data_IF_807637896401
#
_entry.id   IF_807637896401
#
_cell.length_a   1.000
_cell.length_b   1.000
_cell.length_c   1.000
_cell.angle_alpha   90.00
_cell.angle_beta   90.00
_cell.angle_gamma   90.00
#
_symmetry.space_group_name_H-M   'P 1'
#
loop_
_entity.id
_entity.type
_entity.pdbx_description
1 polymer ?
#
# COMPACT_ATOMS: atom_id res chain seq x y z
N UNK A 1 38.66 -63.88 2.02
CA UNK A 1 38.65 -64.81 1.17
C UNK A 1 37.04 -65.15 0.82
N UNK A 2 36.59 -65.01 0.05
CA UNK A 2 35.26 -64.90 -1.22
C UNK A 2 34.15 -65.86 -0.36
N UNK A 3 33.17 -65.79 -0.45
CA UNK A 3 31.69 -66.21 -1.03
C UNK A 3 31.08 -67.59 0.00
N UNK A 4 29.89 -67.65 0.04
CA UNK A 4 28.29 -67.42 -0.82
C UNK A 4 27.56 -67.92 0.07
N UNK A 5 26.37 -66.78 0.07
CA UNK A 5 24.91 -67.48 -0.33
C UNK A 5 24.40 -69.11 -0.06
N UNK A 6 23.35 -68.78 0.90
CA UNK A 6 22.05 -70.15 0.71
C UNK A 6 20.88 -69.35 0.47
N UNK A 7 19.88 -70.27 -0.72
CA UNK A 7 18.71 -69.53 -1.43
C UNK A 7 17.46 -68.86 -0.87
N UNK A 8 16.92 -68.72 -1.52
CA UNK A 8 14.98 -68.97 -1.86
C UNK A 8 14.54 -67.16 -2.49
N UNK A 9 14.58 -67.02 -3.64
CA UNK A 9 13.25 -67.68 -4.45
C UNK A 9 12.31 -66.64 -3.87
N UNK A 10 11.91 -65.56 -4.94
CA UNK A 10 10.79 -64.86 -5.55
C UNK A 10 10.00 -65.11 -4.93
N UNK A 11 9.08 -63.84 -4.51
CA UNK A 11 8.13 -63.50 -5.14
C UNK A 11 8.41 -61.33 -4.95
N UNK A 12 8.50 -61.06 -6.42
CA UNK A 12 8.11 -59.83 -7.21
C UNK A 12 7.17 -59.18 -6.53
N UNK A 13 6.51 -58.20 -5.73
CA UNK A 13 5.42 -57.13 -6.00
C UNK A 13 6.25 -56.09 -6.02
N UNK A 14 6.53 -55.42 -7.04
CA UNK A 14 7.17 -54.06 -7.84
C UNK A 14 5.52 -53.85 -7.66
N UNK A 15 4.78 -52.46 -6.94
CA UNK A 15 4.27 -52.14 -7.63
C UNK A 15 4.27 -50.42 -8.06
N UNK A 16 4.05 -50.31 -9.71
CA UNK A 16 4.39 -49.06 -10.17
C UNK A 16 3.07 -48.43 -9.91
N UNK A 17 3.27 -47.30 -9.83
CA UNK A 17 2.01 -46.32 -9.72
C UNK A 17 2.55 -45.34 -10.70
N UNK A 18 1.68 -45.30 -11.70
CA UNK A 18 1.81 -44.81 -12.94
C UNK A 18 0.22 -43.29 -12.70
N UNK A 19 0.88 -42.42 -12.32
CA UNK A 19 -1.10 -41.60 -12.46
C UNK A 19 -0.78 -40.58 -13.45
N UNK A 20 -1.41 -41.28 -14.31
CA UNK A 20 -1.90 -40.55 -15.79
C UNK A 20 -3.08 -39.39 -15.04
N UNK A 21 -3.55 -38.51 -14.74
CA UNK A 21 -4.72 -37.47 -14.91
C UNK A 21 -5.47 -37.23 -16.02
N UNK A 22 -6.10 -37.96 -16.44
CA UNK A 22 -7.35 -37.38 -17.49
C UNK A 22 -8.67 -37.95 -16.42
N UNK A 23 -9.46 -37.22 -16.21
CA UNK A 23 -11.16 -37.11 -15.56
C UNK A 23 -11.34 -37.34 -13.28
N UNK A 24 -12.20 -36.14 -13.66
CA UNK A 24 -12.80 -35.88 -12.97
C UNK A 24 -13.77 -37.34 -12.37
N UNK A 25 -13.33 -38.24 -11.59
CA UNK A 25 -14.82 -38.60 -10.21
C UNK A 25 -13.74 -39.45 -9.63
N UNK A 26 -13.27 -39.48 -8.22
CA UNK A 26 -13.33 -40.20 -7.05
C UNK A 26 -14.03 -40.89 -6.64
N UNK A 27 -14.16 -42.39 -6.68
CA UNK A 27 -15.05 -43.64 -6.11
C UNK A 27 -14.33 -43.75 -4.83
N UNK A 28 -14.54 -43.54 -3.22
CA UNK A 28 -13.92 -44.24 -2.30
C UNK A 28 -14.75 -45.44 -2.38
N UNK A 29 -13.91 -46.29 -2.26
CA UNK A 29 -14.48 -47.86 -2.09
C UNK A 29 -13.29 -48.41 -0.48
N UNK A 30 -13.25 -47.36 0.45
CA UNK A 30 -13.34 -48.46 2.08
C UNK A 30 -14.28 -47.14 2.74
N UNK A 31 -15.01 -48.44 3.85
CA UNK A 31 -15.80 -47.66 4.92
C UNK A 31 -15.02 -48.00 5.94
N UNK A 32 -14.28 -47.09 6.73
CA UNK A 32 -13.83 -47.00 7.97
C UNK A 32 -14.57 -45.72 9.20
N UNK A 33 -14.88 -45.88 9.91
CA UNK A 33 -15.40 -45.61 10.90
C UNK A 33 -13.95 -44.46 11.67
N UNK A 34 -13.90 -43.46 11.57
CA UNK A 34 -13.27 -42.73 12.39
C UNK A 34 -11.90 -42.29 11.87
N UNK A 35 -11.81 -41.43 10.61
CA UNK A 35 -10.92 -41.07 10.47
C UNK A 35 -11.36 -39.35 10.02
N UNK A 36 -11.23 -38.34 11.18
CA UNK A 36 -10.98 -36.86 10.83
C UNK A 36 -9.65 -36.45 9.99
N UNK A 37 -9.85 -36.42 9.02
CA UNK A 37 -8.65 -35.93 7.85
C UNK A 37 -9.23 -34.27 7.75
N UNK A 38 -8.13 -33.45 8.27
CA UNK A 38 -8.35 -32.24 7.49
C UNK A 38 -7.48 -32.30 6.58
N UNK A 39 -7.95 -32.44 5.30
CA UNK A 39 -7.14 -32.19 4.21
C UNK A 39 -7.66 -30.90 3.58
N UNK A 40 -7.28 -29.73 4.07
CA UNK A 40 -7.48 -28.21 2.87
C UNK A 40 -6.79 -28.49 1.37
N UNK A 41 -7.78 -29.09 0.82
CA UNK A 41 -7.10 -29.10 -1.01
C UNK A 41 -6.86 -27.73 -1.14
N UNK A 42 -5.92 -27.94 -1.98
CA UNK A 42 -5.30 -26.69 -2.98
C UNK A 42 -5.91 -26.92 -3.95
N UNK A 43 -7.29 -25.65 -3.95
CA UNK A 43 -7.81 -25.46 -4.90
C UNK A 43 -6.91 -24.93 -6.04
N UNK A 44 -6.64 -25.58 -7.28
CA UNK A 44 -6.13 -25.18 -8.85
C UNK A 44 -6.94 -24.04 -9.25
N UNK A 45 -7.14 -22.70 -8.73
CA UNK A 45 -7.78 -21.79 -9.27
C UNK A 45 -7.61 -21.64 -11.04
N UNK A 46 -8.15 -22.08 -12.08
CA UNK A 46 -8.25 -21.91 -13.18
C UNK A 46 -8.15 -20.34 -13.38
N UNK A 47 -6.89 -19.77 -14.05
CA UNK A 47 -6.85 -17.88 -14.12
C UNK A 47 -8.16 -17.56 -15.56
N UNK A 48 -8.92 -18.20 -16.33
CA UNK A 48 -10.19 -18.00 -16.95
C UNK A 48 -11.09 -18.19 -16.66
N UNK A 49 -11.77 -17.55 -15.42
CA UNK A 49 -12.92 -17.16 -15.46
C UNK A 49 -13.34 -15.78 -14.06
N UNK A 50 -12.70 -14.63 -14.47
CA UNK A 50 -13.51 -13.37 -13.42
C UNK A 50 -13.27 -12.64 -14.61
N UNK A 51 -14.40 -12.72 -15.65
CA UNK A 51 -15.07 -11.91 -16.08
C UNK A 51 -16.04 -10.68 -15.26
N UNK A 52 -15.61 -9.52 -14.73
CA UNK A 52 -16.66 -8.91 -14.61
C UNK A 52 -18.22 -9.10 -14.25
N UNK A 53 -18.48 -9.28 -12.74
CA UNK A 53 -19.40 -8.94 -11.82
C UNK A 53 -18.63 -7.79 -10.79
N UNK A 54 -18.94 -7.02 -11.60
CA UNK A 54 -18.69 -5.27 -10.64
C UNK A 54 -20.56 -5.44 -9.71
N UNK A 55 -20.15 -6.34 -8.77
CA UNK A 55 -21.92 -6.22 -7.83
C UNK A 55 -21.07 -5.27 -7.26
N UNK A 56 -21.66 -4.16 -7.13
CA UNK A 56 -21.69 -2.79 -5.74
C UNK A 56 -21.30 -3.93 -4.43
N UNK A 57 -20.54 -3.89 -3.91
CA UNK A 57 -20.71 -4.57 -2.24
C UNK A 57 -21.00 -3.65 -1.60
N UNK A 58 -22.14 -3.64 -1.16
CA UNK A 58 -22.92 -2.72 -0.41
C UNK A 58 -21.63 -2.33 1.18
N UNK A 59 -21.49 -0.69 1.21
CA UNK A 59 -21.39 -0.39 2.27
C UNK A 59 -21.58 -1.61 3.79
N UNK A 60 -20.89 -2.31 3.92
CA UNK A 60 -21.37 -3.29 5.09
C UNK A 60 -20.43 -3.18 6.39
N UNK A 61 -20.97 -2.15 7.38
CA UNK A 61 -20.51 -1.97 8.35
C UNK A 61 -19.42 -3.03 8.43
N UNK A 62 -17.78 -2.61 7.57
CA UNK A 62 -16.67 -2.59 8.30
C UNK A 62 -16.45 -1.83 9.81
N UNK A 63 -16.39 -2.39 11.08
CA UNK A 63 -15.76 -1.34 11.99
C UNK A 63 -14.70 -0.67 12.04
N UNK A 64 -14.76 0.22 11.25
CA UNK A 64 -13.23 0.76 10.92
C UNK A 64 -13.58 2.39 11.96
N UNK A 65 -11.89 2.55 12.41
CA UNK A 65 -12.12 3.41 13.61
C UNK A 65 -12.13 5.13 13.25
N UNK A 66 -11.86 5.37 11.87
CA UNK A 66 -11.99 6.49 10.85
C UNK A 66 -14.15 7.07 11.08
N UNK A 67 -14.29 8.19 11.30
CA UNK A 67 -15.17 8.92 11.16
C UNK A 67 -15.56 9.76 10.50
N UNK A 68 -16.56 9.95 9.53
CA UNK A 68 -16.88 10.86 8.30
C UNK A 68 -18.11 11.58 8.69
N UNK A 69 -18.72 11.43 9.60
CA UNK A 69 -20.00 12.37 9.33
C UNK A 69 -20.63 13.69 9.47
N UNK A 70 -19.21 13.98 10.44
CA UNK A 70 -19.67 15.60 10.73
C UNK A 70 -19.06 16.08 9.04
N UNK A 71 -17.59 15.76 8.74
CA UNK A 71 -17.21 15.99 7.67
C UNK A 71 -18.37 15.72 6.01
N UNK A 72 -19.13 14.98 6.09
CA UNK A 72 -19.99 14.56 5.17
C UNK A 72 -21.25 15.96 5.18
N UNK A 73 -21.92 15.96 6.53
CA UNK A 73 -22.74 17.37 6.75
C UNK A 73 -22.17 18.46 6.38
N UNK A 74 -21.40 18.66 6.72
CA UNK A 74 -20.55 20.36 6.21
C UNK A 74 -20.29 20.07 4.81
N UNK A 75 -19.79 19.06 3.80
CA UNK A 75 -19.66 19.00 2.53
C UNK A 75 -20.56 18.99 2.06
N UNK A 76 -21.53 17.86 2.11
CA UNK A 76 -23.09 18.07 1.85
C UNK A 76 -23.81 19.96 1.53
N UNK A 77 -23.37 20.78 3.26
CA UNK A 77 -23.97 21.99 2.90
C UNK A 77 -23.00 22.96 2.35
N UNK A 78 -21.56 22.88 1.85
CA UNK A 78 -21.04 23.49 1.01
C UNK A 78 -21.46 23.39 -0.70
N UNK A 79 -21.86 22.18 -0.74
CA UNK A 79 -21.95 21.20 -2.25
C UNK A 79 -23.19 20.49 -2.59
N UNK A 80 -24.45 21.32 -2.42
CA UNK A 80 -25.34 21.00 -1.73
C UNK A 80 -26.10 19.75 -3.47
N UNK A 81 -25.44 19.94 -4.27
CA UNK A 81 -25.83 18.48 -5.55
C UNK A 81 -24.14 17.77 -5.92
N UNK A 82 -23.84 17.87 -4.77
CA UNK A 82 -22.65 16.87 -5.29
C UNK A 82 -22.58 15.14 -4.28
N UNK A 83 -22.46 14.32 -5.31
CA UNK A 83 -22.51 13.03 -4.85
C UNK A 83 -21.40 13.19 -3.53
N UNK A 84 -21.90 12.37 -2.03
CA UNK A 84 -20.89 12.11 -1.44
C UNK A 84 -19.67 11.60 -1.58
N UNK A 85 -18.39 12.08 -0.93
CA UNK A 85 -17.57 10.38 -1.03
C UNK A 85 -17.53 9.82 -0.42
N UNK A 86 -16.71 9.01 -0.81
CA UNK A 86 -16.76 7.67 -0.07
C UNK A 86 -15.83 7.21 0.91
N UNK A 87 -16.37 6.73 2.28
CA UNK A 87 -15.33 6.66 3.82
C UNK A 87 -13.88 6.01 3.03
N UNK A 88 -14.08 4.83 2.05
CA UNK A 88 -13.05 4.56 1.66
C UNK A 88 -11.82 5.51 0.94
N UNK A 89 -12.13 6.07 0.25
CA UNK A 89 -11.37 7.40 -0.52
C UNK A 89 -10.81 8.24 0.47
N UNK A 90 -11.65 8.66 1.81
CA UNK A 90 -11.25 9.41 2.59
C UNK A 90 -10.43 9.01 3.44
N UNK A 91 -10.34 7.73 4.05
CA UNK A 91 -9.54 6.80 4.33
C UNK A 91 -8.06 7.10 3.80
N UNK A 92 -7.90 6.59 2.52
CA UNK A 92 -7.34 6.50 1.44
C UNK A 92 -6.54 7.99 1.42
N UNK A 93 -7.13 8.76 1.04
CA UNK A 93 -7.00 10.43 1.11
C UNK A 93 -5.89 10.72 2.41
N UNK A 94 -6.80 10.56 4.02
CA UNK A 94 -5.54 10.90 4.81
C UNK A 94 -4.16 10.52 4.92
N UNK A 95 -4.51 8.99 4.72
CA UNK A 95 -3.05 8.46 4.64
C UNK A 95 -1.81 9.29 3.37
N UNK A 96 -2.50 9.16 2.50
CA UNK A 96 -2.06 9.95 1.24
C UNK A 96 -1.79 11.77 2.12
N UNK A 97 -2.29 12.23 2.42
CA UNK A 97 -1.90 13.47 3.31
C UNK A 97 -1.07 13.10 4.31
N UNK A 98 -1.05 12.39 5.28
CA UNK A 98 -0.35 12.14 6.63
C UNK A 98 1.02 12.23 6.36
N UNK A 99 1.40 11.60 4.91
CA UNK A 99 2.83 11.17 4.24
C UNK A 99 3.60 12.79 3.51
N UNK A 100 2.81 12.95 2.34
CA UNK A 100 3.13 13.60 0.86
C UNK A 100 2.17 15.37 1.79
N UNK A 101 1.25 15.70 2.70
CA UNK A 101 0.63 16.78 3.03
C UNK A 101 1.51 17.82 3.85
N UNK A 102 1.00 19.40 3.98
CA UNK A 102 1.51 20.00 4.96
C UNK A 102 0.35 20.71 5.46
N UNK A 103 0.19 20.42 6.75
CA UNK A 103 -0.97 21.37 7.15
C UNK A 103 -0.05 22.15 7.94
N UNK A 104 -0.21 23.79 7.49
CA UNK A 104 0.24 24.78 7.70
C UNK A 104 -0.12 26.02 8.32
N UNK A 105 0.50 26.61 9.68
CA UNK A 105 -0.10 27.57 10.31
C UNK A 105 1.16 29.04 10.11
N UNK A 106 1.05 30.11 10.01
CA UNK A 106 1.97 31.07 9.44
C UNK A 106 1.02 32.42 10.16
N UNK A 107 1.67 33.50 10.62
CA UNK A 107 1.33 34.78 10.63
C UNK A 107 0.79 34.54 12.31
N UNK A 108 1.91 33.86 13.34
CA UNK A 108 0.93 33.57 14.41
C UNK A 108 -0.16 32.77 14.42
N UNK A 109 0.00 31.88 13.66
CA UNK A 109 -1.54 31.11 13.68
C UNK A 109 -2.72 31.94 13.35
N UNK A 110 -3.21 32.79 13.05
CA UNK A 110 -3.68 33.53 11.99
C UNK A 110 -4.15 33.10 10.79
N UNK A 111 -3.44 32.69 10.33
CA UNK A 111 -3.88 32.03 8.56
C UNK A 111 -3.32 30.51 8.87
N UNK A 112 -4.15 29.83 8.18
CA UNK A 112 -4.24 28.52 7.88
C UNK A 112 -4.22 27.94 6.39
N UNK A 113 -3.69 26.89 5.77
CA UNK A 113 -3.53 26.33 4.84
C UNK A 113 -2.98 25.24 4.75
N UNK A 114 -3.59 24.43 3.83
CA UNK A 114 -3.15 22.97 3.70
C UNK A 114 -2.45 23.05 2.03
N UNK A 115 -1.03 22.33 2.05
CA UNK A 115 -0.62 22.12 0.77
C UNK A 115 -0.40 20.85 0.41
N UNK A 116 -0.67 19.95 -0.73
CA UNK A 116 -0.18 18.52 -1.03
C UNK A 116 0.63 19.16 -2.18
N UNK A 117 1.84 18.57 -1.89
CA UNK A 117 2.82 18.28 -3.13
C UNK A 117 3.05 17.24 -3.59
N UNK A 118 3.08 17.19 -4.95
CA UNK A 118 3.41 16.14 -6.22
C UNK A 118 3.91 16.35 -7.09
N UNK A 119 4.83 15.08 -7.79
CA UNK A 119 5.38 15.05 -8.92
C UNK A 119 4.63 14.84 -10.20
N UNK A 120 3.65 14.34 -10.06
CA UNK A 120 2.36 13.92 -10.48
C UNK A 120 0.99 14.87 -10.48
N UNK A 121 0.83 15.86 -11.44
CA UNK A 121 -0.11 16.37 -11.20
C UNK A 121 -1.26 15.73 -11.34
N UNK A 122 -1.42 14.80 -12.05
CA UNK A 122 -2.89 13.67 -12.29
C UNK A 122 -3.68 13.37 -10.90
N UNK A 123 -3.39 12.96 -9.96
CA UNK A 123 -3.44 12.77 -8.51
C UNK A 123 -4.21 14.16 -8.14
N UNK A 124 -3.24 15.52 -7.78
CA UNK A 124 -3.88 15.99 -7.46
C UNK A 124 -4.85 16.98 -8.21
N UNK A 125 -5.11 17.28 -9.41
CA UNK A 125 -6.67 17.32 -9.96
C UNK A 125 -7.31 16.43 -10.06
N UNK A 126 -7.05 15.14 -9.82
CA UNK A 126 -8.23 14.17 -9.21
C UNK A 126 -8.29 14.45 -7.59
N UNK A 127 -7.81 14.78 -7.01
CA UNK A 127 -8.45 15.59 -5.14
C UNK A 127 -8.71 16.66 -5.67
N UNK A 128 -8.31 17.92 -6.41
CA UNK A 128 -9.05 18.59 -6.14
C UNK A 128 -10.36 18.70 -6.99
N UNK A 129 -10.88 18.06 -7.83
CA UNK A 129 -12.00 17.59 -8.43
C UNK A 129 -12.98 17.20 -7.71
N UNK A 130 -12.89 15.88 -6.62
CA UNK A 130 -13.60 15.57 -5.82
C UNK A 130 -13.88 16.13 -4.72
N UNK A 131 -13.12 16.74 -4.26
CA UNK A 131 -13.18 17.64 -2.68
C UNK A 131 -13.68 19.16 -3.72
N UNK A 132 -13.76 19.45 -4.79
CA UNK A 132 -14.21 20.43 -5.60
C UNK A 132 -13.81 21.96 -4.20
N UNK A 133 -12.38 21.57 -3.93
CA UNK A 133 -11.79 22.97 -3.34
C UNK A 133 -10.44 23.14 -3.63
N UNK A 134 -9.74 24.57 -3.27
CA UNK A 134 -8.17 24.71 -3.50
C UNK A 134 -7.89 24.63 -5.07
N UNK A 135 -7.13 25.07 -5.36
CA UNK A 135 -6.45 24.99 -6.78
C UNK A 135 -5.06 24.29 -6.92
N UNK A 136 -5.07 23.79 -7.73
CA UNK A 136 -3.45 23.21 -7.97
C UNK A 136 -2.83 24.35 -8.99
N UNK A 137 -1.58 24.37 -8.77
CA UNK A 137 -0.39 25.27 -9.11
C UNK A 137 0.75 24.60 -9.30
N UNK A 138 1.44 24.44 -10.85
CA UNK A 138 3.04 24.27 -11.33
C UNK A 138 4.19 24.99 -10.65
N UNK A 139 4.74 24.60 -10.30
CA UNK A 139 6.18 24.81 -10.01
C UNK A 139 7.25 24.57 -10.64
N UNK A 140 7.65 24.74 -12.02
CA UNK A 140 8.57 24.57 -12.41
C UNK A 140 9.89 24.79 -11.78
N UNK A 141 10.86 23.60 -11.71
CA UNK A 141 12.27 23.44 -10.88
C UNK A 141 13.62 23.16 -11.70
N UNK A 142 13.53 23.49 -13.54
CA UNK A 142 14.96 22.88 -13.95
C UNK A 142 15.77 24.30 -14.27
N UNK A 143 17.20 24.19 -13.99
CA UNK A 143 18.29 24.50 -14.21
C UNK A 143 19.12 24.08 -15.53
N UNK A 144 18.68 23.01 -15.65
CA UNK A 144 19.70 22.01 -16.74
C UNK A 144 18.61 21.01 -17.00
N UNK A 145 18.22 21.27 -18.42
CA UNK A 145 17.59 20.24 -19.30
C UNK A 145 16.76 18.99 -18.66
N UNK A 146 16.64 19.32 -17.18
CA UNK A 146 15.80 17.86 -16.71
C UNK A 146 14.62 18.50 -15.78
N UNK A 147 13.39 18.23 -16.01
CA UNK A 147 12.15 18.81 -15.42
C UNK A 147 12.19 18.09 -14.34
N UNK A 148 12.28 19.20 -13.02
CA UNK A 148 12.14 18.59 -11.74
C UNK A 148 11.05 19.20 -11.16
N UNK A 149 10.43 19.75 -12.12
CA UNK A 149 9.26 20.41 -11.92
C UNK A 149 8.14 19.49 -10.81
N UNK A 150 7.26 19.94 -10.38
CA UNK A 150 6.51 19.51 -8.88
C UNK A 150 5.07 20.61 -9.13
N UNK A 151 4.01 20.01 -8.47
CA UNK A 151 2.59 20.62 -8.53
C UNK A 151 2.25 20.62 -7.50
N UNK A 152 1.57 21.43 -6.49
CA UNK A 152 1.09 21.76 -5.28
C UNK A 152 -0.50 21.91 -5.46
N UNK A 153 -1.36 20.94 -4.69
CA UNK A 153 -2.43 20.59 -4.50
C UNK A 153 -2.64 21.98 -3.26
N UNK A 154 -3.34 23.43 -3.51
CA UNK A 154 -3.01 24.39 -2.12
C UNK A 154 -4.77 24.60 -2.12
N UNK A 155 -5.08 24.54 -0.64
CA UNK A 155 -6.06 25.02 0.01
C UNK A 155 -5.90 25.73 0.99
N UNK A 156 -6.45 27.38 1.27
CA UNK A 156 -6.45 28.34 1.97
C UNK A 156 -7.39 29.47 2.01
N UNK A 157 -8.84 28.88 1.19
CA UNK A 157 -9.95 29.29 1.30
C UNK A 157 -10.27 28.80 3.16
N UNK A 158 -11.21 29.62 4.02
CA UNK A 158 -11.30 29.02 5.42
C UNK A 158 -12.67 28.41 5.32
N UNK A 159 -13.58 28.55 5.06
CA UNK A 159 -14.85 27.58 4.41
C UNK A 159 -14.30 26.03 3.89
N UNK A 160 -13.13 25.88 3.30
CA UNK A 160 -12.66 24.98 2.40
C UNK A 160 -11.49 24.36 3.63
N UNK A 161 -10.33 25.18 4.89
CA UNK A 161 -9.83 24.31 5.96
C UNK A 161 -11.05 24.00 6.65
N UNK A 162 -12.22 24.61 7.16
CA UNK A 162 -12.66 24.24 8.41
C UNK A 162 -13.17 22.51 7.35
N UNK A 163 -13.67 22.22 6.34
CA UNK A 163 -13.84 21.42 5.87
C UNK A 163 -12.62 20.30 6.08
N UNK A 164 -11.80 20.30 5.54
CA UNK A 164 -10.36 19.71 5.84
C UNK A 164 -9.99 19.34 7.39
N UNK A 165 -10.51 20.68 8.02
CA UNK A 165 -10.09 20.01 9.93
C UNK A 165 -11.18 19.34 10.12
N UNK A 166 -12.53 18.70 9.56
CA UNK A 166 -13.48 18.36 10.23
C UNK A 166 -13.24 16.44 9.61
N UNK A 167 -12.70 16.55 8.32
CA UNK A 167 -11.92 15.04 7.79
C UNK A 167 -11.10 15.13 8.70
N UNK A 168 -10.08 15.53 9.15
CA UNK A 168 -8.93 15.42 9.95
C UNK A 168 -8.96 15.28 11.36
N UNK A 169 -9.93 16.05 12.21
CA UNK A 169 -10.28 16.18 13.10
C UNK A 169 -10.57 14.55 13.85
N UNK A 170 -9.87 13.89 14.70
CA UNK A 170 -9.93 12.21 15.15
C UNK A 170 -9.80 11.14 13.87
N UNK A 171 -9.01 11.74 13.22
CA UNK A 171 -8.97 10.66 11.99
C UNK A 171 -7.21 10.59 11.35
N UNK A 172 -6.23 11.29 12.29
CA UNK A 172 -4.91 11.53 11.73
C UNK A 172 -4.61 10.26 12.74
N UNK A 173 -3.60 9.73 12.21
CA UNK A 173 -2.27 8.53 12.98
C UNK A 173 -1.03 9.23 13.49
N UNK A 174 -0.65 10.28 12.52
CA UNK A 174 0.57 10.57 13.09
C UNK A 174 0.44 11.93 14.11
N UNK A 175 1.05 11.91 15.37
CA UNK A 175 1.40 12.57 16.33
C UNK A 175 1.73 14.33 15.77
N UNK A 176 2.69 13.93 15.02
CA UNK A 176 2.97 15.66 14.80
C UNK A 176 1.80 16.15 14.08
N UNK A 177 1.36 15.61 12.85
CA UNK A 177 -0.40 16.14 12.05
C UNK A 177 -1.09 16.81 13.16
N UNK A 178 -1.14 15.76 14.19
CA UNK A 178 -2.05 16.03 14.92
C UNK A 178 -2.22 17.38 15.59
N UNK A 179 -1.09 17.23 16.04
CA UNK A 179 -0.60 18.77 16.79
C UNK A 179 -0.55 19.97 15.89
N UNK A 180 -0.42 19.62 14.32
CA UNK A 180 -0.32 21.07 13.44
C UNK A 180 -1.61 21.14 12.97
N UNK A 181 -2.74 20.06 12.97
CA UNK A 181 -4.21 20.48 13.32
C UNK A 181 -4.64 21.27 14.78
N UNK A 182 -4.31 20.77 15.90
CA UNK A 182 -4.45 21.59 17.02
C UNK A 182 -4.53 23.04 16.92
N UNK A 183 -3.08 23.82 15.81
CA UNK A 183 -2.62 24.81 15.79
C UNK A 183 -4.20 25.19 14.78
N UNK A 184 -4.80 24.61 13.83
CA UNK A 184 -5.85 24.83 12.45
C UNK A 184 -6.72 25.10 13.51
N UNK A 185 -7.30 24.08 14.57
CA UNK A 185 -8.74 24.39 15.64
C UNK A 185 -9.07 25.17 15.76
N UNK A 186 -7.47 26.48 16.47
CA UNK A 186 -6.88 27.28 17.33
C UNK A 186 -7.94 28.58 16.82
N UNK A 187 -6.88 28.26 15.55
CA UNK A 187 -7.26 29.01 14.45
C UNK A 187 -9.13 29.53 13.70
N UNK A 188 -9.68 28.18 13.84
CA UNK A 188 -10.76 27.95 13.15
C UNK A 188 -11.57 28.30 14.15
N UNK A 189 -11.68 28.20 15.55
CA UNK A 189 -12.58 28.39 16.65
C UNK A 189 -12.75 30.05 16.98
N UNK A 190 -11.47 30.34 16.61
CA UNK A 190 -11.52 32.13 16.65
C UNK A 190 -11.80 32.62 15.39
N UNK A 191 -12.13 32.07 14.29
CA UNK A 191 -12.91 32.85 13.27
C UNK A 191 -14.01 32.58 13.36
N UNK A 192 -14.71 30.85 13.36
CA UNK A 192 -16.08 31.12 13.08
C UNK A 192 -17.15 30.60 14.59
N UNK A 193 -16.38 31.36 15.77
CA UNK A 193 -17.37 30.80 16.94
C UNK A 193 -16.74 29.75 18.13
N UNK A 194 -16.17 30.39 19.38
CA UNK A 194 -15.66 29.28 19.96
C UNK A 194 -16.39 28.11 20.04
N UNK A 195 -15.49 26.60 20.01
CA UNK A 195 -16.04 25.51 20.13
C UNK A 195 -16.79 25.07 18.37
N UNK A 196 -16.64 25.65 17.52
CA UNK A 196 -16.60 25.09 16.34
C UNK A 196 -16.49 23.96 15.84
N UNK A 197 -15.18 23.70 16.39
CA UNK A 197 -14.65 22.33 16.38
C UNK A 197 -14.52 22.12 17.82
N UNK A 198 -14.90 20.67 18.26
CA UNK A 198 -14.50 19.92 19.50
C UNK A 198 -13.13 19.28 19.06
N UNK A 199 -11.51 19.75 19.25
CA UNK A 199 -10.57 19.04 18.79
C UNK A 199 -10.27 17.83 19.66
N UNK A 200 -10.06 16.16 19.23
CA UNK A 200 -9.67 15.17 19.03
C UNK A 200 -8.19 15.13 19.18
N UNK A 201 -7.44 15.30 20.23
CA UNK A 201 -6.14 15.17 20.30
C UNK A 201 -5.13 13.11 20.24
N UNK A 202 -6.12 11.86 20.18
CA UNK A 202 -6.10 11.11 20.10
C UNK A 202 -6.06 10.26 18.79
N UNK A 203 -4.62 9.90 18.40
CA UNK A 203 -4.76 9.48 17.04
C UNK A 203 -5.46 8.24 16.89
N UNK A 204 -5.82 8.07 15.51
CA UNK A 204 -6.47 7.14 15.49
C UNK A 204 -5.91 5.43 15.08
N UNK A 205 -6.88 4.62 15.11
CA UNK A 205 -5.73 3.22 15.26
C UNK A 205 -6.25 2.75 13.59
N UNK A 206 -4.33 2.41 12.90
CA UNK A 206 -4.87 1.96 11.58
C UNK A 206 -5.29 0.27 11.87
N UNK A 207 -5.85 -0.23 10.97
CA UNK A 207 -5.82 -1.36 10.73
C UNK A 207 -5.67 -1.83 9.18
N UNK A 208 -5.38 -3.27 9.36
CA UNK A 208 -5.38 -4.14 7.61
C UNK A 208 -6.72 -4.07 6.97
N UNK A 209 -8.64 -3.45 7.67
CA UNK A 209 -9.25 -3.33 7.12
C UNK A 209 -9.80 -2.20 6.89
N UNK A 210 -8.75 -1.26 6.28
CA UNK A 210 -9.01 0.42 6.01
C UNK A 210 -8.27 0.76 4.85
N UNK A 211 -8.17 1.92 4.46
CA UNK A 211 -7.48 2.08 2.85
C UNK A 211 -6.33 3.00 3.68
N UNK A 212 -5.53 2.96 4.59
CA UNK A 212 -4.82 4.27 5.28
C UNK A 212 -3.48 3.85 4.99
N UNK A 213 -3.56 2.63 4.84
CA UNK A 213 -1.51 2.60 4.39
C UNK A 213 -1.65 2.40 2.97
N UNK A 214 -2.50 2.29 2.53
CA UNK A 214 -2.64 2.22 0.94
C UNK A 214 -2.56 3.89 0.78
N UNK A 215 -3.16 4.77 1.33
CA UNK A 215 -2.69 6.14 0.96
C UNK A 215 -1.06 6.61 0.98
N UNK A 216 -1.08 6.00 2.56
CA UNK A 216 0.51 6.70 3.04
C UNK A 216 1.52 5.82 2.29
N UNK A 217 1.53 4.66 2.02
CA UNK A 217 2.17 3.89 0.80
C UNK A 217 2.32 4.99 -0.60
N UNK A 218 1.45 5.59 -0.98
CA UNK A 218 0.90 6.17 -2.01
C UNK A 218 2.19 7.59 -1.64
N UNK A 219 2.20 7.82 -0.64
CA UNK A 219 3.46 9.00 -0.52
C UNK A 219 4.80 8.80 -0.03
N UNK A 220 4.94 7.47 0.82
CA UNK A 220 6.61 7.34 1.15
C UNK A 220 6.89 5.72 0.99
N UNK A 221 5.60 4.89 0.20
CA UNK A 221 6.20 3.52 -0.11
C UNK A 221 6.69 3.55 -1.40
N UNK A 222 7.60 2.09 -1.68
CA UNK A 222 8.76 2.00 -2.46
C UNK A 222 8.21 0.22 -2.55
N UNK A 223 7.86 -0.08 -4.05
CA UNK A 223 8.11 -1.31 -4.08
C UNK A 223 9.04 -1.61 -4.94
N UNK A 224 9.99 -2.08 -4.61
CA UNK A 224 11.70 -2.82 -5.06
C UNK A 224 11.93 -4.02 -5.46
N UNK A 225 12.63 -4.24 -6.28
CA UNK A 225 13.30 -5.32 -6.98
C UNK A 225 14.61 -5.09 -7.30
N UNK A 226 15.36 -6.05 -6.33
CA UNK A 226 16.65 -6.13 -6.82
C UNK A 226 17.64 -6.78 -7.34
N UNK A 227 18.52 -7.27 -7.92
CA UNK A 227 18.98 -8.42 -8.50
C UNK A 227 20.12 -8.06 -8.45
N UNK A 228 21.00 -9.18 -7.41
CA UNK A 228 22.59 -8.96 -7.28
C UNK A 228 22.89 -10.21 -7.84
N UNK A 229 24.73 -10.37 -8.07
CA UNK A 229 25.45 -11.41 -8.40
C UNK A 229 25.68 -11.95 -7.05
N UNK A 230 25.27 -13.25 -7.36
CA UNK A 230 25.96 -14.22 -6.28
C UNK A 230 25.92 -15.50 -7.06
N UNK A 231 27.43 -16.02 -6.63
CA UNK A 231 28.15 -17.38 -7.48
C UNK A 231 27.57 -18.45 -7.20
N UNK A 232 26.89 -19.02 -5.87
CA UNK A 232 26.12 -19.82 -5.12
C UNK A 232 25.15 -20.27 -5.96
N UNK A 233 24.48 -19.47 -6.84
CA UNK A 233 23.03 -19.70 -8.04
C UNK A 233 23.47 -20.28 -9.11
N UNK A 234 22.75 -21.02 -9.77
CA UNK A 234 22.74 -21.42 -11.23
C UNK A 234 23.23 -20.52 -12.23
N UNK A 235 22.51 -19.48 -12.24
CA UNK A 235 22.87 -18.01 -12.89
C UNK A 235 23.26 -17.26 -12.49
N UNK A 236 24.20 -17.12 -11.71
CA UNK A 236 25.11 -16.31 -10.27
C UNK A 236 24.39 -14.85 -10.21
N UNK A 237 23.00 -15.58 -10.00
CA UNK A 237 22.38 -13.97 -9.52
C UNK A 237 20.95 -14.25 -7.96
N UNK A 238 20.86 -13.43 -7.92
CA UNK A 238 19.67 -13.34 -6.29
C UNK A 238 18.69 -12.66 -6.86
N UNK A 239 17.55 -12.63 -6.91
CA UNK A 239 16.20 -12.03 -7.01
C UNK A 239 15.63 -11.38 -5.64
N UNK A 240 15.64 -10.44 -4.91
CA UNK A 240 15.46 -10.47 -3.85
C UNK A 240 14.20 -8.47 -4.05
N UNK A 241 12.95 -9.28 -3.88
CA UNK A 241 11.86 -8.55 -3.71
C UNK A 241 11.67 -7.79 -1.92
N UNK A 242 11.17 -6.55 -2.46
CA UNK A 242 11.12 -5.38 -1.00
C UNK A 242 9.61 -4.74 -0.91
N UNK A 243 9.09 -4.53 -0.11
CA UNK A 243 8.31 -3.10 0.44
C UNK A 243 8.98 -2.87 1.43
N UNK A 244 8.61 -0.73 1.21
CA UNK A 244 9.44 -0.60 1.91
C UNK A 244 8.81 0.79 2.36
N UNK A 245 9.08 1.56 3.30
CA UNK A 245 8.41 2.26 4.09
C UNK A 245 9.26 3.17 4.60
N UNK A 246 9.90 4.39 4.07
CA UNK A 246 10.45 5.66 5.02
C UNK A 246 9.98 6.61 5.49
N UNK A 247 10.18 7.11 7.00
CA UNK A 247 9.21 8.18 7.81
C UNK A 247 10.89 8.56 8.22
N UNK A 248 10.47 9.92 8.94
CA UNK A 248 11.28 10.46 10.22
C UNK A 248 10.58 9.91 11.29
N UNK A 249 9.32 9.97 11.49
CA UNK A 249 8.47 9.08 12.34
C UNK A 249 8.59 7.75 12.25
N UNK A 250 9.13 7.53 13.52
CA UNK A 250 9.64 5.66 13.72
C UNK A 250 8.46 5.24 14.71
N UNK A 251 7.25 5.98 15.33
CA UNK A 251 6.60 5.33 15.85
C UNK A 251 5.38 5.00 14.70
N UNK A 252 4.85 5.38 13.80
CA UNK A 252 3.90 5.14 12.59
C UNK A 252 4.82 4.01 12.03
N UNK A 253 6.00 4.20 11.61
CA UNK A 253 6.53 2.23 11.27
C UNK A 253 6.43 1.47 11.97
N UNK A 254 6.62 1.53 13.27
CA UNK A 254 6.28 0.39 14.72
C UNK A 254 4.89 0.15 14.73
N UNK A 255 3.64 1.02 14.32
CA UNK A 255 2.62 0.45 13.91
C UNK A 255 2.18 -0.27 13.12
N UNK A 256 2.75 0.55 11.64
CA UNK A 256 2.69 -0.62 10.64
C UNK A 256 3.50 -2.18 10.57
N UNK A 257 4.51 -2.04 11.66
CA UNK A 257 5.17 -3.27 11.83
C UNK A 257 4.14 -4.08 12.53
N UNK A 258 3.71 -3.84 13.88
CA UNK A 258 2.38 -4.35 14.43
C UNK A 258 1.44 -4.48 13.99
N UNK A 259 0.74 -4.09 12.85
CA UNK A 259 -0.24 -4.35 11.98
C UNK A 259 -0.09 -5.82 10.96
N UNK A 260 0.89 -5.55 10.70
CA UNK A 260 1.48 -7.11 10.01
C UNK A 260 2.08 -8.08 10.97
N UNK A 261 2.73 -7.87 12.03
CA UNK A 261 2.77 -8.69 12.83
C UNK A 261 4.80 -9.06 12.28
N UNK A 262 5.09 -8.65 11.12
CA UNK A 262 6.23 -9.13 10.62
C UNK A 262 6.77 -7.59 9.98
N UNK A 263 8.40 -7.94 9.59
CA UNK A 263 8.78 -6.84 8.88
C UNK A 263 10.33 -6.61 9.92
N UNK A 264 10.67 -5.55 9.56
CA UNK A 264 11.82 -4.52 10.14
C UNK A 264 11.80 -3.25 9.93
N UNK A 265 11.70 -2.60 11.16
CA UNK A 265 12.32 -1.37 11.31
C UNK A 265 13.71 -0.53 11.97
N UNK A 266 14.10 0.01 10.52
CA UNK A 266 15.31 0.27 11.19
C UNK A 266 15.92 1.95 10.63
N UNK A 267 16.66 2.59 11.67
CA UNK A 267 17.60 3.62 10.94
C UNK A 267 17.79 3.67 9.58
N UNK A 268 17.63 4.73 8.84
CA UNK A 268 18.36 4.38 7.29
C UNK A 268 19.68 5.03 7.46
N UNK A 269 20.52 4.11 7.46
CA UNK A 269 21.86 4.88 7.01
C UNK A 269 22.11 5.65 6.01
N UNK A 270 23.28 6.79 6.65
CA UNK A 270 23.71 8.10 5.62
C UNK A 270 22.16 8.94 5.21
N UNK A 271 21.45 9.31 6.28
CA UNK A 271 20.15 10.10 6.09
C UNK A 271 20.18 10.51 7.74
N UNK A 272 19.59 11.72 7.51
CA UNK A 272 19.32 12.68 8.97
C UNK A 272 17.60 12.32 9.46
N UNK A 273 18.10 11.53 10.58
CA UNK A 273 17.02 10.47 11.22
C UNK A 273 15.56 10.10 10.44
N UNK A 274 15.84 9.34 9.65
CA UNK A 274 14.88 8.81 8.22
C UNK A 274 15.06 7.24 8.94
N UNK A 275 13.99 6.29 9.31
CA UNK A 275 13.77 5.30 9.62
C UNK A 275 13.28 4.28 8.13
N UNK A 276 13.33 3.23 8.50
CA UNK A 276 12.88 2.41 6.68
C UNK A 276 12.29 1.36 7.94
N UNK A 277 10.71 1.27 7.66
CA UNK A 277 9.97 -0.09 7.51
C UNK A 277 10.62 -0.89 6.14
N UNK A 278 11.00 -2.07 6.51
CA UNK A 278 11.18 -3.14 5.57
C UNK A 278 10.45 -4.49 5.27
N UNK A 279 9.90 -4.95 4.83
CA UNK A 279 9.07 -6.29 4.66
C UNK A 279 10.16 -7.21 3.46
N UNK A 280 10.42 -8.32 3.73
CA UNK A 280 11.11 -9.12 2.62
C UNK A 280 11.25 -10.34 2.58
N UNK A 281 11.01 -11.61 2.30
CA UNK A 281 10.42 -13.26 2.66
C UNK A 281 9.23 -13.53 1.53
N UNK A 282 9.74 -14.28 0.30
CA UNK A 282 8.45 -14.08 -0.49
C UNK A 282 6.72 -14.53 -0.01
N UNK A 283 6.48 -15.58 1.08
CA UNK A 283 5.50 -15.69 1.22
C UNK A 283 4.98 -14.43 2.33
N UNK A 284 5.57 -14.03 3.01
CA UNK A 284 4.96 -12.40 4.13
C UNK A 284 4.46 -11.42 2.68
N UNK A 285 5.57 -11.42 1.57
CA UNK A 285 4.98 -10.39 0.73
C UNK A 285 3.43 -10.39 0.00
N UNK A 286 2.93 -12.02 0.18
CA UNK A 286 1.82 -12.30 0.04
C UNK A 286 0.48 -11.82 0.68
N UNK A 287 0.64 -11.12 1.74
CA UNK A 287 -0.42 -10.28 2.75
C UNK A 287 -0.14 -9.13 2.21
N UNK A 288 1.05 -8.69 1.94
CA UNK A 288 1.13 -6.99 1.73
C UNK A 288 0.48 -7.17 -0.10
N UNK A 289 0.46 -7.94 -0.75
CA UNK A 289 -0.24 -8.09 -1.86
C UNK A 289 -1.59 -8.49 -1.59
N UNK A 290 -2.07 -9.24 -0.61
CA UNK A 290 -3.41 -8.85 -0.22
C UNK A 290 -3.99 -7.54 0.16
N UNK A 291 -3.58 -7.27 1.08
CA UNK A 291 -3.66 -5.57 1.38
C UNK A 291 -3.56 -4.93 0.32
N UNK A 292 -3.05 -4.72 -0.64
CA UNK A 292 -3.04 -3.70 -2.05
C UNK A 292 -4.35 -4.23 -2.74
N UNK A 293 -4.38 -5.53 -2.59
CA UNK A 293 -5.77 -6.19 -3.74
C UNK A 293 -6.67 -5.47 -3.54
N UNK A 294 -6.55 -5.74 -2.15
CA UNK A 294 -8.54 -5.02 -1.39
C UNK A 294 -8.46 -3.66 -0.98
N UNK A 295 -7.28 -3.04 -1.00
CA UNK A 295 -7.17 -1.39 -0.83
C UNK A 295 -6.37 -0.92 -1.97
N UNK A 296 -6.53 -0.31 -3.17
CA UNK A 296 -5.98 -0.20 -4.08
C UNK A 296 -5.07 1.06 -4.25
N UNK A 297 -3.88 1.08 -4.76
CA UNK A 297 -3.38 2.84 -4.70
C UNK A 297 -3.83 3.17 -5.86
N UNK A 298 -4.03 4.61 -5.34
CA UNK A 298 -4.14 5.95 -6.34
C UNK A 298 -3.39 6.82 -7.28
N UNK A 299 -2.00 6.53 -6.90
CA UNK A 299 -1.66 7.46 -7.81
C UNK A 299 -0.57 6.25 -9.06
N UNK A 300 0.50 7.05 -9.81
CA UNK A 300 1.22 6.39 -10.69
C UNK A 300 2.14 4.83 -10.14
N UNK A 301 2.23 4.98 -8.87
CA UNK A 301 2.40 3.88 -7.75
C UNK A 301 1.84 2.64 -8.00
N UNK A 302 0.61 2.25 -8.44
CA UNK A 302 -0.34 1.06 -8.79
C UNK A 302 0.96 0.83 -9.71
N UNK A 303 0.95 1.38 -10.63
CA UNK A 303 1.57 1.08 -11.52
C UNK A 303 2.76 -0.03 -11.41
N UNK A 304 3.72 0.62 -10.44
CA UNK A 304 4.86 0.10 -9.87
C UNK A 304 4.33 -1.15 -9.23
N UNK A 305 3.19 -1.14 -8.47
CA UNK A 305 2.59 -2.51 -7.49
C UNK A 305 2.00 -3.18 -9.09
N UNK A 306 1.50 -3.20 -9.80
CA UNK A 306 1.24 -4.08 -11.06
C UNK A 306 2.51 -4.61 -11.40
N UNK A 307 3.74 -3.87 -11.73
CA UNK A 307 5.22 -4.57 -12.41
C UNK A 307 5.33 -5.58 -11.03
N UNK A 308 5.57 -4.66 -10.02
CA UNK A 308 6.45 -5.78 -9.05
C UNK A 308 5.46 -6.80 -8.83
N UNK A 309 3.97 -7.13 -8.90
CA UNK A 309 3.16 -8.69 -8.61
C UNK A 309 3.56 -9.20 -10.11
N UNK A 310 3.62 -8.78 -11.16
CA UNK A 310 4.19 -9.59 -12.48
C UNK A 310 5.63 -10.72 -12.25
N UNK A 311 6.65 -9.61 -11.46
CA UNK A 311 7.93 -10.47 -11.00
C UNK A 311 7.68 -11.41 -9.63
N UNK A 312 6.77 -10.94 -8.70
CA UNK A 312 6.39 -11.65 -7.79
C UNK A 312 5.83 -13.14 -8.30
N UNK A 313 4.88 -13.25 -9.53
CA UNK A 313 4.10 -14.23 -10.08
C UNK A 313 5.54 -15.30 -10.91
N UNK A 314 6.35 -14.43 -11.23
CA UNK A 314 7.77 -15.11 -12.44
C UNK A 314 8.28 -16.12 -11.33
N UNK A 315 8.44 -15.35 -9.99
CA UNK A 315 9.60 -16.16 -9.18
C UNK A 315 8.67 -17.12 -8.45
N UNK A 316 7.39 -16.82 -8.43
CA UNK A 316 6.51 -17.95 -7.58
C UNK A 316 6.87 -19.28 -8.62
N UNK A 317 6.49 -19.10 -10.03
CA UNK A 317 6.64 -20.03 -11.10
C UNK A 317 7.82 -20.49 -10.94
N UNK A 318 8.73 -20.52 -10.72
CA UNK A 318 10.53 -20.54 -11.11
C UNK A 318 11.01 -20.18 -12.16
N UNK A 319 10.03 -19.02 -12.92
CA UNK A 319 10.32 -18.75 -14.24
C UNK A 319 11.56 -18.25 -14.19
N UNK A 320 12.50 -17.39 -12.70
CA UNK A 320 13.57 -16.93 -12.96
C UNK A 320 15.02 -17.05 -12.95
N UNK A 321 14.61 -18.99 -12.81
CA UNK A 321 15.78 -19.66 -12.94
C UNK A 321 16.31 -20.39 -14.48
N UNK A 322 15.23 -19.72 -15.30
CA UNK A 322 16.12 -19.85 -16.54
C UNK A 322 16.68 -18.13 -17.46
N UNK A 323 17.54 -18.29 -17.90
CA UNK A 323 18.15 -17.00 -18.90
C UNK A 323 16.97 -16.44 -19.45
N UNK A 324 15.87 -16.46 -20.09
CA UNK A 324 14.95 -16.09 -20.43
C UNK A 324 14.32 -15.31 -19.37
N UNK A 325 14.02 -16.14 -18.67
CA UNK A 325 13.05 -15.53 -17.64
C UNK A 325 13.15 -14.69 -16.92
N UNK A 326 14.92 -14.21 -16.15
CA UNK A 326 15.52 -13.30 -15.76
C UNK A 326 15.95 -12.36 -16.46
N UNK A 327 16.21 -12.21 -17.81
CA UNK A 327 16.00 -11.10 -18.98
C UNK A 327 14.56 -10.19 -18.77
N UNK A 328 13.74 -11.33 -18.94
CA UNK A 328 12.70 -10.59 -18.53
C UNK A 328 11.95 -9.69 -17.48
N UNK A 329 13.03 -10.81 -16.10
CA UNK A 329 12.31 -9.90 -14.53
C UNK A 329 13.28 -8.03 -14.72
N UNK A 330 14.44 -8.25 -15.66
CA UNK A 330 15.32 -7.37 -15.32
C UNK A 330 15.18 -6.38 -16.28
N UNK A 331 14.21 -6.74 -17.33
CA UNK A 331 13.35 -5.76 -17.96
C UNK A 331 12.67 -4.86 -17.19
N UNK A 332 11.61 -5.76 -16.53
CA UNK A 332 10.59 -5.35 -15.57
C UNK A 332 10.52 -4.19 -14.33
N UNK A 333 12.28 -5.02 -14.11
CA UNK A 333 12.67 -4.56 -12.68
C UNK A 333 13.23 -3.03 -13.15
N UNK A 334 13.81 -2.47 -14.22
CA UNK A 334 14.01 -1.18 -14.53
C UNK A 334 12.88 -0.58 -15.00
N UNK A 335 11.64 -1.14 -15.25
CA UNK A 335 10.38 -0.08 -15.31
C UNK A 335 9.51 0.05 -13.96
N UNK A 336 9.95 -0.67 -12.80
CA UNK A 336 9.33 -0.45 -12.03
C UNK A 336 9.25 0.92 -11.20
N UNK A 337 10.64 1.23 -11.18
CA UNK A 337 10.75 2.94 -10.60
C UNK A 337 11.16 3.34 -11.83
N UNK A 338 10.72 3.43 -13.08
CA UNK A 338 11.27 4.46 -13.97
C UNK A 338 11.01 5.68 -14.01
N UNK A 339 9.77 6.02 -13.86
CA UNK A 339 8.72 7.18 -13.31
C UNK A 339 9.32 7.84 -11.88
N UNK A 340 9.81 6.74 -11.05
CA UNK A 340 10.27 7.83 -9.60
C UNK A 340 11.56 8.05 -9.42
N UNK A 341 12.49 7.68 -9.97
CA UNK A 341 13.81 7.18 -10.29
C UNK A 341 14.15 8.13 -10.83
N UNK A 342 13.90 9.44 -11.53
CA UNK A 342 14.63 10.62 -12.04
C UNK A 342 15.12 11.36 -11.08
N UNK A 343 14.72 11.97 -10.02
CA UNK A 343 14.66 13.01 -8.98
C UNK A 343 14.65 12.51 -7.85
N UNK A 344 15.85 12.97 -6.81
CA UNK A 344 15.70 13.42 -5.60
C UNK A 344 14.39 14.20 -4.58
N UNK A 345 13.83 13.62 -3.66
CA UNK A 345 13.10 14.75 -2.83
C UNK A 345 13.15 15.50 -2.92
N UNK A 346 13.16 16.98 -3.71
CA UNK A 346 13.83 18.07 -3.09
C UNK A 346 12.53 18.72 -2.66
N UNK A 347 12.45 19.13 -1.45
CA UNK A 347 11.32 19.90 -0.62
C UNK A 347 10.62 19.32 0.58
N UNK A 348 11.97 19.44 1.86
CA UNK A 348 10.79 20.00 3.19
C UNK A 348 10.24 20.53 3.35
N UNK A 349 8.99 20.38 3.44
CA UNK A 349 7.53 21.36 4.13
C UNK A 349 8.29 21.60 5.35
#
# INVERSE_FOLDING_TARGET
FFTMASPYSDIRNIINLAICWNSLVLISTLKGKNLISYTQSADNLSLYSLKSNKQSVSETTRETSFRFSVFHIYFTTLFKNRDPLSDEWLTWFIGFAEGDGAIQTYAEGKRVRFVLTQKESAILHSIQYKFNIGVVKHFPQGKSGKSNDFYRWIVDEPSHILLLAFLFNGNLAIHHRIEQLALWVNALNNRFGSETIKFKNTPVVITSQDGWLSGFTDAEGCFNVSITPNTRYTLNHVIRMRYILDQKDSVILNKIYELFGFGKVTLRSGTDNVYRYTVTGFKKLNDIIAYFKLFPLQTKKALSFEKWLTVHSQVSNKIHLTKEGLTQIRTIQKQINLNNSRTNKTGGA
#
